data_IF_409706800377
#
_entry.id   IF_409706800377
#
_cell.length_a   1.000
_cell.length_b   1.000
_cell.length_c   1.000
_cell.angle_alpha   90.00
_cell.angle_beta   90.00
_cell.angle_gamma   90.00
#
_symmetry.space_group_name_H-M   'P 1'
#
loop_
_entity.id
_entity.type
_entity.pdbx_description
1 polymer ?
#
# COMPACT_ATOMS: atom_id res chain seq x y z
N UNK A 1 23.83 44.66 19.12
CA UNK A 1 21.94 44.63 19.55
C UNK A 1 21.87 43.15 18.66
N UNK A 2 21.40 42.23 19.02
CA UNK A 2 20.98 40.72 18.98
C UNK A 2 19.53 40.91 18.77
N UNK A 3 18.84 40.74 17.43
CA UNK A 3 17.59 40.94 17.30
C UNK A 3 16.84 39.33 17.63
N UNK A 4 16.85 38.64 18.76
CA UNK A 4 15.59 37.94 18.96
C UNK A 4 14.45 37.54 18.05
N UNK A 5 14.54 36.66 16.97
CA UNK A 5 13.68 36.22 16.25
C UNK A 5 13.15 35.02 16.87
N UNK A 6 11.90 35.30 17.05
CA UNK A 6 10.44 34.38 17.60
C UNK A 6 10.92 33.02 17.25
N UNK A 7 10.68 31.73 17.88
CA UNK A 7 10.78 30.28 18.03
C UNK A 7 10.22 29.71 16.85
N UNK A 8 8.68 30.36 16.56
CA UNK A 8 8.16 30.44 15.21
C UNK A 8 8.98 30.82 13.80
N UNK A 9 9.54 31.52 13.67
CA UNK A 9 10.02 32.40 12.57
C UNK A 9 11.62 31.59 12.33
N UNK A 10 12.26 31.37 13.53
CA UNK A 10 12.74 29.94 13.75
C UNK A 10 12.33 28.68 13.27
N UNK A 11 11.52 28.64 13.89
CA UNK A 11 11.04 26.99 13.09
C UNK A 11 10.48 27.42 11.88
N UNK A 12 10.10 27.70 11.02
CA UNK A 12 9.75 27.88 9.58
C UNK A 12 10.92 27.66 8.75
N UNK A 13 11.98 28.76 9.02
CA UNK A 13 13.55 28.65 8.94
C UNK A 13 14.03 27.26 8.22
N UNK A 14 13.78 27.02 9.66
CA UNK A 14 14.33 25.18 9.22
C UNK A 14 13.75 24.61 8.29
N UNK A 15 12.52 24.96 8.38
CA UNK A 15 11.65 23.88 7.22
C UNK A 15 12.06 23.76 5.89
N UNK A 16 12.67 24.99 5.09
CA UNK A 16 12.47 25.06 3.98
C UNK A 16 14.22 24.96 3.36
N UNK A 17 15.00 24.95 4.56
CA UNK A 17 16.13 24.10 4.00
C UNK A 17 16.42 23.04 3.13
N UNK A 18 16.17 22.74 1.96
CA UNK A 18 16.33 21.74 1.24
C UNK A 18 18.03 21.63 0.89
N UNK A 19 18.53 20.36 1.61
CA UNK A 19 20.23 20.02 1.32
C UNK A 19 20.32 20.02 -0.39
N UNK A 20 20.96 20.54 -0.93
CA UNK A 20 21.31 20.57 -2.51
C UNK A 20 22.75 19.55 -1.90
N UNK A 21 22.81 18.40 -1.81
CA UNK A 21 23.87 18.03 -1.34
C UNK A 21 24.52 16.91 -2.30
N UNK A 22 25.47 17.32 -3.01
CA UNK A 22 26.04 16.46 -3.98
C UNK A 22 26.84 15.00 -3.48
N UNK A 23 26.52 13.92 -4.69
CA UNK A 23 26.91 12.72 -4.16
C UNK A 23 28.69 12.48 -3.96
N UNK A 24 28.62 12.21 -2.52
CA UNK A 24 30.28 10.83 -2.25
C UNK A 24 30.11 9.77 -1.64
N UNK A 25 29.80 9.06 -1.86
CA UNK A 25 29.53 7.74 -0.97
C UNK A 25 30.78 7.18 -0.57
N UNK A 26 30.97 7.27 0.58
CA UNK A 26 31.84 5.90 1.05
C UNK A 26 31.10 5.54 2.55
N UNK A 27 30.66 4.30 2.56
CA UNK A 27 30.67 3.75 3.86
C UNK A 27 31.20 2.57 4.48
N UNK A 28 31.82 2.35 5.22
CA UNK A 28 32.18 1.65 6.24
C UNK A 28 31.69 0.72 6.74
N UNK A 29 31.57 -0.66 6.94
CA UNK A 29 30.98 -1.34 7.99
C UNK A 29 30.44 -1.46 8.85
N UNK A 30 29.18 -2.34 9.50
CA UNK A 30 29.37 -3.34 10.14
C UNK A 30 27.63 -4.09 10.17
N UNK A 31 27.88 -5.20 10.56
CA UNK A 31 26.36 -5.83 10.16
C UNK A 31 26.15 -6.42 11.23
N UNK A 32 24.44 -7.06 11.26
CA UNK A 32 24.23 -8.42 12.17
C UNK A 32 22.42 -8.20 11.82
N UNK A 33 21.48 -9.34 11.55
CA UNK A 33 21.85 -10.86 11.33
C UNK A 33 20.12 -11.49 10.63
N UNK A 34 20.48 -12.07 10.21
CA UNK A 34 19.23 -13.25 9.31
C UNK A 34 18.10 -12.34 9.22
N UNK A 35 17.95 -12.66 7.97
CA UNK A 35 16.99 -13.72 7.07
C UNK A 35 16.94 -14.19 5.48
N UNK A 36 16.99 -15.95 4.97
CA UNK A 36 16.03 -16.33 4.39
C UNK A 36 16.72 -15.95 2.61
N UNK A 37 17.56 -16.65 2.02
CA UNK A 37 17.64 -17.42 1.13
C UNK A 37 16.97 -17.07 -0.28
N UNK A 38 17.65 -16.15 -1.12
CA UNK A 38 17.67 -16.80 -2.58
C UNK A 38 18.86 -15.80 -3.62
N UNK A 39 19.63 -17.11 -3.44
CA UNK A 39 21.12 -16.80 -4.41
C UNK A 39 21.40 -16.35 -5.61
N UNK A 40 21.38 -15.72 -6.43
CA UNK A 40 21.46 -15.75 -7.54
C UNK A 40 22.92 -14.79 -7.93
N UNK A 41 24.20 -15.58 -8.36
CA UNK A 41 25.22 -14.64 -8.44
C UNK A 41 25.42 -14.05 -9.77
N UNK A 42 25.07 -11.95 -9.82
CA UNK A 42 25.62 -12.07 -11.23
C UNK A 42 27.12 -11.66 -11.37
N UNK A 43 27.83 -12.66 -12.16
CA UNK A 43 29.25 -12.64 -12.19
C UNK A 43 29.76 -11.89 -13.17
N UNK A 44 30.20 -10.82 -12.52
CA UNK A 44 31.41 -9.48 -13.41
C UNK A 44 31.95 -10.44 -14.79
N UNK A 45 31.96 -9.32 -16.03
CA UNK A 45 32.74 -10.11 -17.15
C UNK A 45 33.60 -8.82 -16.93
N UNK A 46 34.96 -9.58 -16.84
CA UNK A 46 36.11 -9.38 -17.14
C UNK A 46 36.42 -9.50 -18.53
N UNK A 47 36.51 -8.30 -19.10
CA UNK A 47 37.44 -8.17 -20.60
C UNK A 47 38.85 -8.73 -20.78
N UNK A 48 38.85 -9.75 -21.55
CA UNK A 48 40.09 -10.52 -21.35
C UNK A 48 39.74 -10.91 -23.00
N UNK A 49 40.64 -10.11 -24.10
CA UNK A 49 41.88 -10.63 -25.07
C UNK A 49 40.72 -11.64 -26.41
N UNK A 50 40.74 -10.80 -27.01
CA UNK A 50 40.85 -10.92 -28.51
C UNK A 50 41.98 -12.24 -29.26
N UNK A 51 41.18 -13.65 -28.84
CA UNK A 51 42.09 -14.68 -29.57
C UNK A 51 40.47 -15.10 -30.84
N UNK A 52 41.32 -14.56 -31.91
CA UNK A 52 40.49 -15.46 -33.29
C UNK A 52 41.26 -16.97 -33.34
N UNK A 53 39.84 -17.60 -32.68
CA UNK A 53 40.46 -18.94 -33.28
C UNK A 53 39.01 -19.58 -34.06
N UNK A 54 39.68 -19.84 -35.34
CA UNK A 54 38.54 -20.34 -36.45
C UNK A 54 37.94 -21.13 -36.44
N UNK A 55 36.95 -21.07 -35.70
CA UNK A 55 36.06 -22.69 -35.37
C UNK A 55 35.28 -22.97 -36.55
N UNK A 56 36.26 -23.68 -37.32
CA UNK A 56 34.93 -24.69 -38.58
C UNK A 56 34.55 -25.51 -38.10
N UNK A 57 33.02 -25.06 -37.59
CA UNK A 57 32.39 -26.64 -37.15
C UNK A 57 31.44 -26.86 -38.38
N UNK A 58 31.51 -27.63 -38.77
CA UNK A 58 30.35 -27.82 -39.94
C UNK A 58 28.76 -27.30 -39.64
N UNK A 59 28.44 -26.56 -40.06
CA UNK A 59 27.06 -26.06 -39.62
C UNK A 59 26.20 -27.71 -40.09
N UNK A 60 25.79 -28.73 -38.77
CA UNK A 60 25.07 -29.24 -39.22
C UNK A 60 23.31 -29.08 -39.25
N UNK A 61 23.09 -29.12 -40.41
CA UNK A 61 21.90 -29.16 -40.98
C UNK A 61 20.81 -30.01 -40.03
N UNK A 62 20.68 -30.06 -39.42
CA UNK A 62 19.28 -30.52 -38.38
C UNK A 62 17.94 -30.89 -39.29
N UNK A 63 17.12 -31.66 -39.51
CA UNK A 63 16.59 -32.13 -40.65
C UNK A 63 15.20 -30.41 -40.57
N UNK A 64 15.10 -29.91 -42.03
CA UNK A 64 14.84 -28.73 -42.11
C UNK A 64 12.82 -29.28 -41.23
N UNK A 65 12.93 -28.37 -40.55
CA UNK A 65 11.32 -28.63 -39.89
C UNK A 65 10.56 -28.55 -40.77
N UNK A 66 9.86 -29.33 -40.93
CA UNK A 66 8.71 -29.89 -42.36
C UNK A 66 7.59 -28.53 -41.76
N UNK A 67 7.74 -27.75 -42.53
CA UNK A 67 7.19 -26.54 -42.69
C UNK A 67 5.66 -26.76 -42.73
N UNK A 68 5.28 -26.27 -41.46
CA UNK A 68 3.56 -27.10 -40.98
C UNK A 68 2.98 -26.15 -41.90
N UNK A 69 2.70 -26.81 -43.16
CA UNK A 69 1.68 -26.26 -43.85
C UNK A 69 -0.23 -26.08 -43.57
N UNK A 70 -0.24 -25.83 -41.95
CA UNK A 70 -1.56 -26.23 -41.50
C UNK A 70 -1.68 -24.71 -40.61
N UNK A 71 -2.69 -24.03 -40.41
CA UNK A 71 -3.39 -23.28 -40.05
C UNK A 71 -3.07 -24.06 -38.38
N UNK A 72 -2.39 -23.23 -37.39
CA UNK A 72 -1.97 -24.33 -35.86
C UNK A 72 -3.07 -23.65 -35.50
N UNK A 73 -4.47 -24.34 -35.06
CA UNK A 73 -5.39 -24.21 -33.93
C UNK A 73 -4.91 -23.61 -33.00
N UNK A 74 -5.05 -22.19 -32.83
CA UNK A 74 -4.54 -21.45 -31.46
C UNK A 74 -5.90 -21.96 -30.86
N UNK A 75 -5.51 -22.22 -29.27
CA UNK A 75 -6.63 -22.22 -28.50
C UNK A 75 -7.09 -21.11 -28.07
N UNK A 76 -8.48 -21.10 -28.28
CA UNK A 76 -8.94 -19.48 -28.18
C UNK A 76 -8.93 -19.11 -26.82
N UNK A 77 -8.79 -20.11 -25.76
CA UNK A 77 -8.15 -19.61 -24.20
C UNK A 77 -6.81 -18.98 -24.03
N UNK A 78 -5.97 -19.91 -25.12
CA UNK A 78 -4.53 -19.33 -24.70
C UNK A 78 -4.76 -17.61 -25.67
N UNK A 79 -5.53 -17.72 -26.68
CA UNK A 79 -5.71 -16.45 -26.95
C UNK A 79 -6.60 -15.16 -26.24
N UNK A 80 -7.10 -15.69 -25.29
CA UNK A 80 -7.85 -14.76 -24.50
C UNK A 80 -6.76 -14.35 -23.32
N UNK A 81 -6.37 -15.18 -22.84
CA UNK A 81 -4.71 -15.25 -21.85
C UNK A 81 -4.38 -14.46 -22.45
N UNK A 82 -3.49 -14.11 -23.52
CA UNK A 82 -2.84 -13.60 -24.42
C UNK A 82 -2.82 -12.15 -24.12
N UNK A 83 -4.20 -12.40 -25.09
CA UNK A 83 -5.26 -10.62 -25.11
C UNK A 83 -5.46 -10.13 -23.90
N UNK A 84 -5.43 -10.43 -22.62
CA UNK A 84 -5.65 -9.92 -20.89
C UNK A 84 -4.10 -9.42 -20.76
N UNK A 85 -3.40 -10.43 -20.69
CA UNK A 85 -1.95 -10.36 -20.58
C UNK A 85 -1.08 -9.26 -21.21
N UNK A 86 -1.24 -8.91 -22.70
CA UNK A 86 -0.68 -7.64 -23.38
C UNK A 86 -1.75 -7.20 -24.26
N UNK A 87 -2.59 -6.92 -23.74
CA UNK A 87 -3.78 -5.68 -24.44
C UNK A 87 -3.28 -4.67 -25.13
N UNK A 88 -3.48 -4.82 -26.33
CA UNK A 88 -2.87 -3.78 -27.57
C UNK A 88 -3.53 -2.29 -27.05
N UNK A 89 -4.36 -2.28 -26.47
CA UNK A 89 -5.06 -1.03 -26.36
C UNK A 89 -4.30 -0.23 -24.90
N UNK A 90 -3.21 -0.17 -24.74
CA UNK A 90 -2.43 -0.09 -23.56
C UNK A 90 -2.06 0.96 -24.01
N UNK A 91 -2.14 2.33 -23.31
CA UNK A 91 -1.54 3.51 -23.95
C UNK A 91 -0.61 3.76 -23.48
N UNK A 92 0.12 4.79 -24.68
CA UNK A 92 1.41 5.17 -23.50
C UNK A 92 1.46 6.13 -22.48
N UNK A 93 2.66 5.84 -21.48
CA UNK A 93 2.62 7.03 -20.28
C UNK A 93 2.23 8.50 -21.23
N UNK A 94 1.42 8.98 -20.45
CA UNK A 94 0.88 10.15 -20.03
C UNK A 94 2.44 11.39 -19.84
N UNK A 95 2.42 12.06 -20.99
CA UNK A 95 3.27 13.40 -21.31
C UNK A 95 2.60 14.59 -20.89
N UNK A 96 2.97 15.20 -19.91
CA UNK A 96 2.11 16.17 -19.20
C UNK A 96 3.48 17.55 -19.79
N UNK A 97 2.71 19.10 -20.10
CA UNK A 97 3.32 19.70 -20.63
C UNK A 97 3.81 20.41 -18.95
N UNK A 98 4.52 21.30 -18.79
CA UNK A 98 4.91 21.82 -17.69
C UNK A 98 3.96 22.63 -16.68
N UNK A 99 3.21 23.39 -17.23
CA UNK A 99 1.78 23.98 -16.37
C UNK A 99 0.88 22.66 -16.02
N UNK A 100 0.08 21.95 -16.69
CA UNK A 100 -0.35 20.80 -16.08
C UNK A 100 0.79 20.12 -15.38
N UNK A 101 1.33 19.73 -15.20
CA UNK A 101 2.30 18.31 -14.64
C UNK A 101 1.85 19.74 -12.89
N UNK A 102 2.79 20.50 -13.29
CA UNK A 102 2.31 21.45 -11.40
C UNK A 102 0.79 21.63 -11.06
N UNK A 103 -0.51 21.73 -12.07
CA UNK A 103 -1.41 21.66 -12.06
C UNK A 103 -1.99 20.40 -11.36
N UNK A 104 -1.59 19.24 -11.76
CA UNK A 104 -1.60 17.68 -11.58
C UNK A 104 -0.85 17.74 -9.60
N UNK A 105 0.14 17.80 -9.88
CA UNK A 105 0.86 18.10 -8.58
C UNK A 105 0.28 19.06 -7.48
N UNK A 106 -0.37 19.97 -8.06
CA UNK A 106 -0.81 20.69 -6.30
C UNK A 106 -2.50 20.24 -6.35
N UNK A 107 -3.46 19.16 -6.94
CA UNK A 107 -4.02 19.03 -6.73
C UNK A 107 -3.81 17.74 -5.65
N UNK A 108 -2.31 17.15 -6.16
CA UNK A 108 -1.77 15.38 -5.94
C UNK A 108 -1.75 15.77 -4.26
N UNK A 109 -1.07 17.40 -4.02
CA UNK A 109 -0.73 17.69 -2.78
C UNK A 109 -1.63 18.07 -1.75
N UNK A 110 -2.85 18.73 -2.46
CA UNK A 110 -4.09 18.98 -1.50
C UNK A 110 -4.80 17.80 -0.90
N UNK A 111 -4.74 16.63 -2.09
CA UNK A 111 -5.12 15.23 -1.73
C UNK A 111 -4.52 14.61 -0.76
N UNK A 112 -3.08 14.80 -0.87
CA UNK A 112 -2.59 13.80 0.36
C UNK A 112 -3.04 14.64 1.75
N UNK A 113 -2.86 16.44 1.77
CA UNK A 113 -3.07 17.11 3.15
C UNK A 113 -4.55 16.51 3.40
N UNK A 114 -5.46 16.81 2.62
CA UNK A 114 -7.17 16.23 2.80
C UNK A 114 -6.99 15.33 3.74
N UNK A 115 -6.56 13.89 3.13
CA UNK A 115 -6.16 12.60 3.31
C UNK A 115 -5.50 12.52 4.97
N UNK A 116 -4.34 13.52 5.24
CA UNK A 116 -3.97 13.32 6.63
C UNK A 116 -4.44 13.73 7.46
N UNK A 117 -5.46 15.24 7.22
CA UNK A 117 -6.52 15.72 7.74
C UNK A 117 -7.56 14.64 8.27
N UNK A 118 -8.26 13.90 7.54
CA UNK A 118 -8.90 12.61 7.44
C UNK A 118 -8.86 11.92 8.27
N UNK A 119 -7.77 11.12 8.17
CA UNK A 119 -6.55 10.17 9.66
C UNK A 119 -6.72 10.75 10.62
N UNK A 120 -6.31 11.81 11.15
CA UNK A 120 -6.18 12.77 12.34
C UNK A 120 -7.37 13.03 12.96
N UNK A 121 -8.12 13.33 11.83
CA UNK A 121 -9.58 13.06 12.61
C UNK A 121 -10.32 12.12 13.22
N UNK A 122 -10.28 10.86 12.39
CA UNK A 122 -10.86 9.63 12.57
C UNK A 122 -10.16 8.80 13.97
N UNK A 123 -8.49 9.36 14.07
CA UNK A 123 -7.81 8.71 15.74
C UNK A 123 -8.06 9.72 16.80
N UNK A 124 -8.23 11.10 16.35
CA UNK A 124 -9.08 12.12 17.82
C UNK A 124 -10.04 11.48 18.60
N UNK A 125 -11.21 10.94 17.12
CA UNK A 125 -12.37 10.40 17.34
C UNK A 125 -12.45 8.86 17.80
N UNK A 126 -11.50 8.04 17.26
CA UNK A 126 -11.39 7.09 18.09
C UNK A 126 -10.65 6.87 19.72
N UNK A 127 -9.88 8.32 19.65
CA UNK A 127 -9.10 8.44 21.50
C UNK A 127 -10.40 8.82 22.34
N UNK A 128 -11.48 9.69 21.48
CA UNK A 128 -11.96 10.18 22.46
C UNK A 128 -13.10 8.88 22.74
N UNK A 129 -13.49 8.26 21.86
CA UNK A 129 -14.45 7.27 22.05
C UNK A 129 -13.62 6.21 22.99
N UNK A 130 -12.49 5.94 23.07
CA UNK A 130 -11.99 5.17 23.58
C UNK A 130 -12.06 5.74 25.31
N UNK A 131 -11.26 7.02 25.53
CA UNK A 131 -11.14 7.61 26.91
C UNK A 131 -12.77 7.63 27.42
N UNK A 132 -13.79 7.98 26.82
CA UNK A 132 -14.73 7.82 27.28
C UNK A 132 -15.46 6.38 27.66
N UNK A 133 -15.00 5.34 27.15
CA UNK A 133 -15.06 3.86 27.32
C UNK A 133 -14.20 3.39 28.76
N UNK A 134 -13.35 4.08 28.53
CA UNK A 134 -12.07 3.90 30.14
C UNK A 134 -12.86 4.59 30.92
N UNK A 135 -13.19 5.86 30.84
CA UNK A 135 -13.96 6.70 32.08
C UNK A 135 -15.14 5.47 33.15
N UNK A 136 -15.91 5.53 32.06
CA UNK A 136 -17.08 4.33 32.19
C UNK A 136 -16.48 3.17 32.70
N UNK A 137 -15.52 2.59 32.73
CA UNK A 137 -14.97 1.25 33.34
C UNK A 137 -14.35 1.86 34.36
N UNK A 138 -13.58 2.61 34.79
CA UNK A 138 -13.15 2.98 36.06
C UNK A 138 -14.76 3.52 36.82
N UNK A 139 -15.62 3.94 36.33
CA UNK A 139 -16.81 4.35 37.24
C UNK A 139 -17.60 3.44 37.97
N UNK A 140 -17.81 2.04 36.76
CA UNK A 140 -17.80 0.84 37.23
C UNK A 140 -17.48 0.01 38.23
N UNK A 141 -15.68 0.15 37.87
CA UNK A 141 -14.43 -0.45 39.13
C UNK A 141 -14.82 0.38 40.46
N UNK A 142 -15.16 1.58 40.65
CA UNK A 142 -15.03 2.07 42.12
C UNK A 142 -16.24 2.93 42.52
N UNK A 143 -16.62 3.29 41.53
CA UNK A 143 -18.52 4.00 41.72
C UNK A 143 -19.51 3.24 42.09
N UNK A 144 -19.80 1.84 41.65
CA UNK A 144 -20.97 1.55 41.48
C UNK A 144 -21.27 0.73 43.25
N UNK A 145 -20.68 0.96 43.82
CA UNK A 145 -20.58 0.33 45.52
C UNK A 145 -20.68 -1.52 45.62
N UNK A 146 -20.60 -1.62 44.61
CA UNK A 146 -20.72 -3.66 44.49
C UNK A 146 -19.25 -4.13 44.44
N UNK A 147 -18.21 -3.35 44.72
CA UNK A 147 -16.89 -3.72 44.86
C UNK A 147 -16.34 -4.36 43.16
N UNK A 148 -16.90 -3.65 42.53
CA UNK A 148 -16.23 -4.42 40.74
C UNK A 148 -17.07 -5.16 40.11
N UNK A 149 -18.24 -5.56 40.95
CA UNK A 149 -18.69 -7.19 40.26
C UNK A 149 -19.04 -6.67 38.85
N UNK A 150 -19.90 -5.55 38.35
CA UNK A 150 -20.21 -5.19 37.55
C UNK A 150 -19.06 -4.97 36.20
N UNK A 151 -17.77 -4.24 36.69
CA UNK A 151 -16.21 -4.20 36.17
C UNK A 151 -15.92 -5.84 35.53
N UNK A 152 -16.00 -6.88 36.72
CA UNK A 152 -15.51 -7.63 35.98
C UNK A 152 -16.37 -8.78 34.92
N UNK A 153 -17.83 -8.47 34.98
CA UNK A 153 -17.98 -8.78 34.26
C UNK A 153 -18.48 -8.46 32.92
N UNK A 154 -18.41 -6.96 33.25
CA UNK A 154 -17.80 -6.72 31.67
C UNK A 154 -17.12 -6.78 31.08
N UNK A 155 -15.57 -6.83 31.47
CA UNK A 155 -14.46 -7.12 31.03
C UNK A 155 -14.60 -8.64 30.35
N UNK A 156 -15.64 -9.78 30.81
CA UNK A 156 -15.69 -10.99 30.05
C UNK A 156 -15.92 -11.21 28.49
N UNK A 157 -15.18 -11.64 28.01
CA UNK A 157 -15.46 -11.58 26.18
C UNK A 157 -16.22 -12.65 25.90
N UNK A 158 -17.11 -13.69 26.50
CA UNK A 158 -17.63 -14.64 25.78
C UNK A 158 -19.10 -14.21 25.15
N UNK A 159 -18.24 -15.21 23.65
CA UNK A 159 -19.47 -15.21 22.55
C UNK A 159 -18.72 -13.77 21.42
N UNK A 160 -17.64 -13.17 22.31
CA UNK A 160 -17.60 -12.13 21.24
C UNK A 160 -16.19 -12.79 19.65
N UNK A 161 -15.86 -13.62 20.10
CA UNK A 161 -14.39 -14.31 19.05
C UNK A 161 -15.28 -15.28 18.79
N UNK A 162 -16.84 -16.23 19.47
CA UNK A 162 -17.12 -17.16 18.40
C UNK A 162 -18.69 -16.58 17.83
N UNK A 163 -19.29 -15.92 18.12
CA UNK A 163 -20.98 -15.56 17.68
C UNK A 163 -20.72 -14.44 16.85
N UNK A 164 -19.00 -13.83 16.92
CA UNK A 164 -19.32 -12.29 15.91
C UNK A 164 -19.90 -10.76 15.95
N UNK A 165 -19.77 -10.26 15.15
CA UNK A 165 -21.56 -9.76 14.93
C UNK A 165 -22.45 -9.98 14.19
N UNK A 166 -23.57 -10.02 14.26
CA UNK A 166 -24.56 -10.27 13.25
C UNK A 166 -24.51 -9.90 11.93
N UNK A 167 -24.75 -10.47 11.17
CA UNK A 167 -24.76 -10.40 9.52
C UNK A 167 -25.80 -9.04 8.77
N UNK A 168 -26.44 -9.31 9.69
CA UNK A 168 -27.27 -8.06 9.69
C UNK A 168 -26.91 -6.64 9.84
N UNK A 169 -26.39 -6.67 10.54
CA UNK A 169 -25.42 -4.78 10.77
C UNK A 169 -24.84 -4.63 9.87
N UNK A 170 -23.79 -5.55 9.22
CA UNK A 170 -22.67 -5.61 7.93
C UNK A 170 -23.10 -5.34 6.88
N UNK A 171 -24.08 -4.50 6.77
CA UNK A 171 -24.76 -3.90 5.40
C UNK A 171 -23.98 -2.78 5.19
N UNK A 172 -23.35 -3.04 3.94
CA UNK A 172 -22.08 -1.59 3.70
C UNK A 172 -23.63 -0.68 3.26
N UNK A 173 -22.79 0.56 3.44
CA UNK A 173 -23.67 2.00 2.61
C UNK A 173 -24.19 2.14 1.13
N UNK A 174 -24.92 1.79 0.49
CA UNK A 174 -25.45 2.14 -0.68
C UNK A 174 -25.45 4.00 -1.22
N UNK A 175 -25.39 3.80 -2.12
CA UNK A 175 -25.54 5.47 -3.05
C UNK A 175 -26.84 5.81 -3.19
N UNK A 176 -28.18 5.21 -3.25
CA UNK A 176 -29.23 5.22 -3.27
C UNK A 176 -30.04 4.32 -2.31
N UNK A 177 -31.29 4.61 -1.68
CA UNK A 177 -31.64 3.72 -0.79
C UNK A 177 -32.90 2.90 -1.02
N UNK A 178 -33.17 1.81 -0.79
CA UNK A 178 -34.34 0.84 -1.21
C UNK A 178 -35.48 1.60 -1.24
N UNK A 179 -36.10 1.04 -2.06
CA UNK A 179 -37.91 1.09 -2.39
C UNK A 179 -38.55 1.12 -0.88
N UNK A 180 -38.08 0.57 0.07
CA UNK A 180 -39.10 0.03 0.90
C UNK A 180 -38.38 0.50 2.11
N UNK A 181 -36.79 1.06 1.96
CA UNK A 181 -35.94 1.76 3.50
C UNK A 181 -35.82 1.08 4.27
N UNK A 182 -36.61 0.45 5.10
CA UNK A 182 -36.36 0.11 6.29
C UNK A 182 -37.77 -0.83 6.90
N UNK A 183 -37.54 -2.02 7.12
CA UNK A 183 -38.16 -3.26 7.57
C UNK A 183 -39.18 -2.28 9.07
N UNK A 184 -40.06 -1.84 9.01
CA UNK A 184 -41.02 -1.93 10.30
C UNK A 184 -41.50 -2.84 10.12
N UNK A 185 -41.95 -4.13 9.99
CA UNK A 185 -42.85 -5.33 10.02
C UNK A 185 -41.64 -6.35 10.43
N UNK A 186 -40.72 -6.04 11.47
CA UNK A 186 -39.41 -7.07 11.20
C UNK A 186 -40.66 -7.44 12.80
N UNK A 187 -40.53 -9.33 13.16
CA UNK A 187 -41.02 -9.93 14.46
C UNK A 187 -40.00 -10.85 14.66
N UNK A 188 -39.90 -11.01 16.31
CA UNK A 188 -38.84 -11.32 17.03
C UNK A 188 -38.59 -13.05 16.77
#
# INVERSE_FOLDING_TARGET
MRQQLSPVLASLASVFKIPIARSSASFASSPLSSSSFLQAPLSSRVCGELRTSVFSRPFSAGPVLSARKGKKVIDKRVTLIRYFLYHPLTPRPLRFSRNRYLRHWTIHRAWQLYCAKKREARQLELERQWNSMRDACEELRTGAGDGGKLFRISMNKRGVFTDQIPIEYGRMQTEGPSKDGWNYDWKR
#
